data_IF_262495947557
#
_entry.id   IF_262495947557
#
_cell.length_a   1.000
_cell.length_b   1.000
_cell.length_c   1.000
_cell.angle_alpha   90.00
_cell.angle_beta   90.00
_cell.angle_gamma   90.00
#
_symmetry.space_group_name_H-M   'P 1'
#
loop_
_entity.id
_entity.type
_entity.pdbx_description
1 polymer ?
#
# COMPACT_ATOMS: atom_id res chain seq x y z
N UNK A 1 -12.92 42.46 0.61
CA UNK A 1 -11.29 42.70 0.14
C UNK A 1 -11.31 41.38 -0.69
N UNK A 2 -10.78 41.20 -1.90
CA UNK A 2 -10.50 39.93 -2.95
C UNK A 2 -9.30 38.97 -2.08
N UNK A 3 -9.58 38.19 -1.85
CA UNK A 3 -8.60 37.33 -1.46
C UNK A 3 -7.10 37.13 -2.67
N UNK A 4 -5.89 37.52 -2.40
CA UNK A 4 -4.98 37.65 -2.75
C UNK A 4 -4.25 36.14 -3.10
N UNK A 5 -4.85 35.39 -3.70
CA UNK A 5 -4.51 34.03 -3.80
C UNK A 5 -3.11 33.52 -5.20
N UNK A 6 -3.05 32.36 -4.91
CA UNK A 6 -2.34 32.07 -6.34
C UNK A 6 -3.76 32.07 -7.61
N UNK A 7 -3.61 32.16 -8.74
CA UNK A 7 -4.85 31.79 -9.62
C UNK A 7 -3.92 31.34 -10.31
N UNK A 8 -4.70 30.40 -11.51
CA UNK A 8 -4.56 29.73 -12.79
C UNK A 8 -3.55 30.82 -13.54
N UNK A 9 -4.01 31.86 -14.13
CA UNK A 9 -3.35 32.92 -14.64
C UNK A 9 -1.95 33.03 -14.34
N UNK A 10 -1.64 32.88 -12.82
CA UNK A 10 -0.37 33.37 -12.13
C UNK A 10 0.74 32.47 -12.79
N UNK A 11 0.78 31.23 -13.61
CA UNK A 11 1.27 30.43 -13.37
C UNK A 11 2.14 30.04 -14.77
N UNK A 12 3.54 30.29 -14.99
CA UNK A 12 4.44 30.15 -15.78
C UNK A 12 4.78 28.64 -16.68
N UNK A 13 4.68 28.54 -17.53
CA UNK A 13 5.33 27.21 -18.43
C UNK A 13 5.98 25.87 -17.69
N UNK A 14 6.90 26.56 -16.77
CA UNK A 14 7.60 25.37 -16.18
C UNK A 14 6.26 24.97 -14.53
N UNK A 15 5.58 26.00 -13.95
CA UNK A 15 5.08 25.66 -13.28
C UNK A 15 3.72 24.43 -13.47
N UNK A 16 3.04 24.62 -15.05
CA UNK A 16 2.37 23.79 -15.86
C UNK A 16 2.84 22.86 -15.72
N UNK A 17 4.14 22.53 -16.31
CA UNK A 17 4.63 21.05 -16.72
C UNK A 17 4.83 20.17 -15.26
N UNK A 18 5.13 21.09 -14.30
CA UNK A 18 5.29 20.27 -12.64
C UNK A 18 3.71 19.99 -12.50
N UNK A 19 3.03 20.59 -12.73
CA UNK A 19 1.49 20.12 -12.53
C UNK A 19 1.07 18.71 -13.79
N UNK A 20 1.69 18.84 -14.55
CA UNK A 20 1.49 17.52 -15.49
C UNK A 20 2.20 16.77 -15.00
N UNK A 21 3.24 16.72 -14.24
CA UNK A 21 4.17 15.43 -13.94
C UNK A 21 3.65 14.75 -12.89
N UNK A 22 3.19 15.97 -11.59
CA UNK A 22 2.04 15.34 -10.43
C UNK A 22 1.02 14.69 -10.88
N UNK A 23 -0.12 15.07 -11.75
CA UNK A 23 -0.75 14.75 -12.67
C UNK A 23 -0.79 12.89 -13.24
N UNK A 24 0.09 12.90 -14.07
CA UNK A 24 1.01 11.55 -14.14
C UNK A 24 1.39 10.83 -12.97
N UNK A 25 2.32 11.31 -11.80
CA UNK A 25 2.38 10.46 -10.90
C UNK A 25 1.49 9.98 -9.54
N UNK A 26 0.26 10.79 -9.41
CA UNK A 26 -0.75 10.72 -8.85
C UNK A 26 -1.30 9.27 -9.54
N UNK A 27 -1.88 9.46 -10.82
CA UNK A 27 -3.00 8.75 -11.48
C UNK A 27 -1.95 7.51 -12.20
N UNK A 28 -0.91 7.35 -12.15
CA UNK A 28 0.15 6.26 -12.61
C UNK A 28 0.21 4.76 -12.06
N UNK A 29 0.30 5.10 -10.67
CA UNK A 29 0.19 3.99 -9.81
C UNK A 29 -1.33 3.34 -9.90
N UNK A 30 -2.20 3.84 -10.01
CA UNK A 30 -3.61 3.17 -10.11
C UNK A 30 -3.80 2.72 -11.86
N UNK A 31 -3.39 3.62 -12.34
CA UNK A 31 -3.29 2.84 -13.95
C UNK A 31 -2.56 1.35 -13.84
N UNK A 32 -0.99 1.58 -12.86
CA UNK A 32 -0.81 0.07 -13.18
C UNK A 32 -1.46 -1.04 -11.94
N UNK A 33 -1.93 -0.69 -11.64
CA UNK A 33 -2.82 -1.49 -10.49
C UNK A 33 -4.26 -2.15 -11.30
N UNK A 34 -4.93 -0.97 -12.26
CA UNK A 34 -5.82 -1.52 -12.74
C UNK A 34 -5.36 -2.52 -13.82
N UNK A 35 -4.17 -2.55 -14.40
CA UNK A 35 -3.61 -3.56 -15.05
C UNK A 35 -2.62 -4.94 -14.70
N UNK A 36 -2.75 -4.90 -13.54
CA UNK A 36 -2.07 -5.78 -12.31
C UNK A 36 -3.06 -6.00 -11.76
N UNK A 37 -2.29 -7.21 -10.51
CA UNK A 37 -2.72 -7.68 -9.46
C UNK A 37 -2.38 -6.88 -8.03
N UNK A 38 -2.28 -5.91 -8.73
CA UNK A 38 -1.59 -5.10 -7.51
C UNK A 38 -2.35 -4.54 -6.69
N UNK A 39 -2.27 -4.04 -5.03
CA UNK A 39 -3.17 -3.53 -4.22
C UNK A 39 -3.31 -1.84 -4.54
N UNK A 40 -4.63 -1.19 -4.26
CA UNK A 40 -4.91 -0.21 -4.78
C UNK A 40 -4.55 0.44 -2.99
N UNK A 41 -3.75 0.08 -2.18
CA UNK A 41 -4.11 0.71 -1.08
C UNK A 41 -2.17 0.62 -1.24
N UNK A 42 -1.80 -0.07 -1.80
CA UNK A 42 0.29 0.28 -2.40
C UNK A 42 0.20 1.07 -3.44
N UNK A 43 -1.09 1.11 -4.26
CA UNK A 43 -0.91 1.78 -5.36
C UNK A 43 -1.34 3.90 -5.04
N UNK A 44 -1.74 3.92 -3.60
CA UNK A 44 -2.58 4.93 -3.27
C UNK A 44 -1.00 5.30 -2.40
N UNK A 45 -0.29 4.50 -1.59
CA UNK A 45 0.86 4.86 -1.05
C UNK A 45 1.90 5.51 -1.92
N UNK A 46 2.09 4.40 -3.06
CA UNK A 46 2.95 5.42 -4.46
C UNK A 46 2.43 6.41 -4.79
N UNK A 47 1.93 6.33 -5.40
CA UNK A 47 0.68 7.95 -5.70
C UNK A 47 1.02 8.92 -5.09
N UNK A 48 1.24 9.19 -3.37
CA UNK A 48 1.50 10.14 -2.41
C UNK A 48 3.06 10.54 -2.27
N UNK A 49 3.22 9.31 -2.59
CA UNK A 49 5.11 9.35 -2.09
C UNK A 49 5.64 10.03 -3.56
N UNK A 50 5.52 9.63 -4.65
CA UNK A 50 5.25 10.06 -6.05
C UNK A 50 5.16 11.48 -5.98
N UNK A 51 4.35 12.01 -5.54
CA UNK A 51 3.96 13.36 -5.95
C UNK A 51 4.55 14.57 -5.02
N UNK A 52 4.99 13.65 -3.55
CA UNK A 52 5.20 14.58 -2.30
C UNK A 52 6.87 14.56 -2.72
N UNK A 53 7.66 13.38 -3.40
CA UNK A 53 9.00 13.54 -3.43
C UNK A 53 8.71 14.57 -4.98
N UNK A 54 8.34 15.13 -6.11
CA UNK A 54 8.26 16.08 -6.77
C UNK A 54 8.34 17.37 -5.88
N UNK A 55 7.04 17.50 -5.22
CA UNK A 55 6.96 18.94 -4.29
C UNK A 55 7.93 18.98 -4.16
N UNK A 56 8.94 17.82 -2.84
CA UNK A 56 9.68 18.49 -1.91
C UNK A 56 10.98 18.21 -3.15
N UNK A 57 11.30 18.02 -4.16
CA UNK A 57 12.37 18.06 -5.13
C UNK A 57 12.64 19.67 -5.61
N UNK A 58 10.89 19.96 -5.80
CA UNK A 58 10.84 21.01 -6.43
C UNK A 58 11.58 22.47 -5.72
N UNK A 59 11.20 22.55 -4.22
CA UNK A 59 11.76 23.39 -3.42
C UNK A 59 12.88 22.89 -3.02
N UNK A 60 13.35 21.87 -3.11
CA UNK A 60 14.66 22.14 -2.72
C UNK A 60 15.86 22.77 -4.17
N UNK A 61 15.47 22.69 -5.27
CA UNK A 61 15.84 23.06 -7.03
C UNK A 61 15.86 24.48 -6.87
N UNK A 62 14.41 25.15 -6.14
CA UNK A 62 14.06 27.00 -6.08
C UNK A 62 14.91 27.46 -4.61
N UNK A 63 15.81 26.84 -4.17
CA UNK A 63 16.65 27.43 -2.99
C UNK A 63 16.18 27.63 -1.83
N UNK A 64 14.47 27.36 -1.82
CA UNK A 64 14.13 27.38 -0.47
C UNK A 64 13.55 26.22 0.28
N UNK A 65 14.10 25.20 1.02
CA UNK A 65 13.32 24.11 1.55
C UNK A 65 11.81 24.29 2.25
N UNK A 66 11.25 23.60 2.06
CA UNK A 66 9.86 23.44 2.63
C UNK A 66 9.20 24.47 1.76
N UNK A 67 9.49 24.98 0.98
CA UNK A 67 8.00 26.14 0.42
C UNK A 67 7.59 25.79 -0.69
N UNK A 68 6.39 25.21 -0.53
CA UNK A 68 5.43 24.62 -1.32
C UNK A 68 4.07 25.54 -1.42
N UNK A 69 4.61 27.08 -1.29
CA UNK A 69 3.57 28.12 -0.81
C UNK A 69 2.85 28.18 -2.35
N UNK A 70 2.98 28.56 -3.77
CA UNK A 70 2.21 28.48 -4.51
C UNK A 70 1.25 27.06 -5.07
N UNK A 71 1.75 25.48 -4.80
CA UNK A 71 1.10 24.46 -4.58
C UNK A 71 0.15 24.38 -3.58
N UNK A 72 0.58 24.53 -2.65
CA UNK A 72 -0.43 24.24 -1.50
C UNK A 72 -1.67 25.49 -1.55
N UNK A 73 -1.07 26.79 -2.00
CA UNK A 73 -2.15 27.70 -2.04
C UNK A 73 -3.14 27.51 -3.07
N UNK A 74 -2.71 26.93 -4.78
CA UNK A 74 -3.43 27.11 -5.76
C UNK A 74 -4.48 25.68 -5.45
N UNK A 75 -3.80 24.53 -4.66
CA UNK A 75 -4.32 23.30 -5.11
C UNK A 75 -5.29 22.54 -3.51
N UNK A 76 -4.92 23.30 -2.78
CA UNK A 76 -5.14 23.24 -1.35
C UNK A 76 -6.52 23.96 -1.22
N UNK A 77 -7.51 22.92 -0.19
CA UNK A 77 -8.78 23.35 0.20
C UNK A 77 -8.54 24.63 0.97
N UNK A 78 -9.51 26.05 0.76
CA UNK A 78 -9.55 27.06 1.81
C UNK A 78 -11.32 27.13 1.46
N UNK A 79 -11.52 26.84 2.68
CA UNK A 79 -13.05 26.69 3.27
C UNK A 79 -13.72 28.46 2.77
N UNK A 80 -13.11 29.47 3.04
CA UNK A 80 -13.82 30.93 2.36
C UNK A 80 -14.10 31.07 1.06
N UNK A 81 -13.58 29.63 0.36
CA UNK A 81 -13.64 30.05 -1.60
C UNK A 81 -14.62 29.20 -1.89
N UNK A 82 -14.72 27.51 -1.07
CA UNK A 82 -15.33 26.52 -1.68
C UNK A 82 -16.83 26.29 -1.66
N UNK A 83 -17.21 28.13 -2.11
CA UNK A 83 -18.75 27.98 -2.31
C UNK A 83 -18.62 28.44 -3.98
N UNK A 84 -17.85 29.34 -4.18
CA UNK A 84 -17.42 29.19 -5.77
C UNK A 84 -16.99 27.60 -6.63
N UNK A 85 -17.72 27.45 -7.45
CA UNK A 85 -17.89 26.55 -8.26
C UNK A 85 -16.76 25.78 -9.13
N UNK A 86 -16.05 27.38 -9.64
CA UNK A 86 -14.77 26.89 -10.01
C UNK A 86 -13.93 26.75 -9.08
N UNK A 87 -13.62 26.70 -7.98
CA UNK A 87 -12.63 26.40 -6.81
C UNK A 87 -12.83 24.36 -6.06
N UNK A 88 -14.02 24.15 -6.78
CA UNK A 88 -14.21 22.62 -6.09
C UNK A 88 -12.88 21.78 -6.65
N UNK A 89 -12.31 21.94 -7.27
CA UNK A 89 -11.45 20.85 -8.10
C UNK A 89 -10.18 20.95 -6.55
N UNK A 90 -10.01 22.00 -5.54
CA UNK A 90 -9.62 21.53 -4.47
C UNK A 90 -9.86 20.55 -3.66
N UNK A 91 -11.10 20.29 -3.70
CA UNK A 91 -11.97 18.96 -2.82
C UNK A 91 -11.21 17.78 -3.24
N UNK A 92 -10.77 17.66 -3.94
CA UNK A 92 -9.87 16.64 -4.79
C UNK A 92 -8.26 16.64 -4.91
N UNK A 93 -7.45 17.61 -4.75
CA UNK A 93 -6.28 18.12 -5.73
C UNK A 93 -5.43 17.94 -4.18
N UNK A 94 -6.17 18.10 -2.91
CA UNK A 94 -5.47 18.77 -1.58
C UNK A 94 -5.22 17.63 -1.20
N UNK A 95 -5.71 16.38 -1.66
CA UNK A 95 -5.31 14.85 -0.68
C UNK A 95 -3.97 14.45 -1.22
N UNK A 96 -3.51 15.04 -2.04
CA UNK A 96 -1.69 14.88 -2.71
C UNK A 96 -0.60 15.17 -1.92
N UNK A 97 -1.25 16.52 -1.48
CA UNK A 97 -0.45 17.94 -0.80
C UNK A 97 -0.09 17.54 0.48
N UNK A 98 1.27 18.04 0.81
CA UNK A 98 2.02 17.50 2.02
C UNK A 98 2.41 18.45 2.56
N UNK A 99 2.45 18.92 4.05
CA UNK A 99 3.55 19.98 4.45
C UNK A 99 4.89 20.03 4.17
N UNK A 100 5.40 18.60 5.27
CA UNK A 100 6.59 18.07 5.52
C UNK A 100 6.76 16.52 5.30
N UNK A 101 8.03 15.81 5.02
CA UNK A 101 8.47 14.80 4.68
C UNK A 101 7.50 14.03 6.19
N UNK A 102 7.72 14.36 7.04
CA UNK A 102 6.66 13.78 8.64
C UNK A 102 5.01 13.45 8.39
N UNK A 103 4.65 14.49 8.12
CA UNK A 103 3.51 15.02 7.45
C UNK A 103 2.54 13.34 6.22
N UNK A 104 3.44 13.63 5.24
CA UNK A 104 3.66 12.49 4.51
C UNK A 104 3.86 10.72 5.04
N UNK A 105 4.46 10.88 5.23
CA UNK A 105 5.24 9.42 5.69
C UNK A 105 4.53 9.14 6.69
N UNK A 106 3.21 9.93 7.66
CA UNK A 106 2.73 9.37 8.98
C UNK A 106 1.17 9.05 8.46
N UNK A 107 0.99 9.74 6.91
CA UNK A 107 -0.29 9.57 6.38
C UNK A 107 -0.09 8.31 5.39
N UNK A 108 0.93 8.07 4.70
CA UNK A 108 1.15 6.77 3.59
C UNK A 108 1.45 5.46 4.71
N UNK A 109 1.84 5.77 5.91
CA UNK A 109 2.05 4.01 7.21
C UNK A 109 1.12 3.95 7.55
N UNK A 110 -0.16 5.05 7.75
CA UNK A 110 -1.67 4.46 8.19
C UNK A 110 -2.22 3.60 7.11
N UNK A 111 -2.08 4.59 6.07
CA UNK A 111 -2.56 3.59 4.76
C UNK A 111 -2.30 2.53 4.31
N UNK A 112 -0.27 2.39 4.83
CA UNK A 112 -0.26 1.17 4.01
C UNK A 112 -0.44 -0.13 5.33
N UNK A 113 -0.09 0.48 6.62
CA UNK A 113 -0.67 -0.88 7.80
C UNK A 113 -2.06 -1.02 7.67
N UNK A 114 -3.15 0.25 7.67
CA UNK A 114 -4.39 -0.22 7.96
C UNK A 114 -5.19 -0.12 6.46
N UNK A 115 -4.55 0.33 5.73
CA UNK A 115 -5.35 -0.01 4.21
C UNK A 115 -5.17 -1.20 3.66
N UNK A 116 -4.14 -1.57 3.58
CA UNK A 116 -3.80 -2.82 2.78
C UNK A 116 -4.38 -3.92 3.49
N UNK A 117 -4.53 -4.45 4.83
CA UNK A 117 -5.21 -5.25 5.40
C UNK A 117 -6.97 -5.45 5.48
N UNK A 118 -7.22 -4.11 5.31
CA UNK A 118 -8.71 -3.37 5.12
C UNK A 118 -8.40 -3.91 3.84
N UNK A 119 -7.94 -3.37 2.35
CA UNK A 119 -8.28 -4.12 1.26
C UNK A 119 -8.81 -5.57 0.88
N UNK A 120 -8.07 -6.19 1.71
CA UNK A 120 -8.20 -7.84 1.72
C UNK A 120 -9.29 -8.01 2.24
N UNK A 121 -9.94 -7.63 3.28
CA UNK A 121 -11.19 -7.97 3.83
C UNK A 121 -12.16 -7.27 2.64
N UNK A 122 -11.96 -6.01 2.38
CA UNK A 122 -13.49 -5.11 1.26
C UNK A 122 -13.37 -5.76 0.07
N UNK A 123 -12.08 -6.44 -0.19
CA UNK A 123 -11.66 -6.02 -2.15
C UNK A 123 -11.05 -4.60 -2.70
N UNK A 124 -10.84 -4.21 -3.43
CA UNK A 124 -10.51 -3.12 -4.09
C UNK A 124 -11.11 -1.77 -4.60
N UNK A 125 -12.24 -2.34 -5.08
CA UNK A 125 -13.03 -1.44 -5.36
C UNK A 125 -14.05 -0.83 -4.38
N UNK A 126 -14.32 -1.66 -3.30
CA UNK A 126 -14.92 -1.00 -1.96
C UNK A 126 -14.37 -0.63 -0.75
N UNK A 127 -12.87 -0.68 -0.76
CA UNK A 127 -11.65 -0.28 -0.05
C UNK A 127 -11.62 1.33 -1.21
N UNK A 128 -11.83 1.36 -1.66
CA UNK A 128 -11.29 2.71 -2.69
C UNK A 128 -12.04 3.50 -2.44
N UNK A 129 -13.67 3.06 -2.65
CA UNK A 129 -14.99 3.74 -1.80
C UNK A 129 -15.14 4.45 -0.18
N UNK A 130 -14.48 3.51 0.11
CA UNK A 130 -14.34 3.99 1.76
C UNK A 130 -13.36 4.70 1.54
N UNK A 131 -12.00 5.02 1.83
CA UNK A 131 -10.80 5.70 0.78
C UNK A 131 -11.42 7.23 0.53
N UNK A 132 -12.34 7.41 -0.51
CA UNK A 132 -12.84 8.47 -0.78
C UNK A 132 -13.88 9.06 0.01
N UNK A 133 -14.60 8.32 0.63
CA UNK A 133 -15.58 8.61 1.81
C UNK A 133 -14.80 9.63 3.09
N UNK A 134 -13.69 8.86 3.66
CA UNK A 134 -12.74 9.29 4.60
C UNK A 134 -12.42 10.64 3.99
N UNK A 135 -11.94 10.77 2.71
CA UNK A 135 -11.32 11.94 1.64
C UNK A 135 -12.17 13.41 2.44
N UNK A 136 -13.42 12.91 1.27
CA UNK A 136 -14.86 13.56 1.38
C UNK A 136 -15.41 14.37 2.66
N UNK A 137 -15.29 13.12 3.48
CA UNK A 137 -15.86 13.50 4.79
C UNK A 137 -15.07 14.26 5.66
N UNK A 138 -13.72 14.36 5.77
CA UNK A 138 -12.72 15.30 6.49
C UNK A 138 -12.77 16.38 5.29
N UNK A 139 -12.99 16.41 4.30
CA UNK A 139 -13.04 18.07 3.89
C UNK A 139 -13.92 18.74 4.05
N UNK A 140 -15.64 17.92 3.98
CA UNK A 140 -16.97 18.41 3.93
C UNK A 140 -16.81 18.87 5.83
N UNK A 141 -16.54 17.99 6.55
CA UNK A 141 -15.96 18.69 8.42
C UNK A 141 -15.01 20.33 8.18
N UNK A 142 -14.08 20.09 8.00
CA UNK A 142 -12.91 21.26 7.52
C UNK A 142 -13.68 22.17 7.17
N UNK A 143 -14.23 22.16 5.68
CA UNK A 143 -14.86 23.31 5.17
C UNK A 143 -16.47 23.89 6.17
N UNK A 144 -17.56 23.06 6.41
CA UNK A 144 -18.03 23.34 7.91
C UNK A 144 -17.71 23.95 9.11
N UNK A 145 -16.82 23.47 9.31
CA UNK A 145 -16.15 24.24 10.80
C UNK A 145 -15.57 25.17 10.31
N UNK A 146 -15.07 25.62 9.72
CA UNK A 146 -13.97 26.72 9.49
C UNK A 146 -14.26 27.82 8.05
N UNK A 147 -16.10 27.78 7.56
CA UNK A 147 -16.15 28.70 6.44
C UNK A 147 -15.68 29.84 6.22
N UNK A 148 -15.26 30.43 6.85
CA UNK A 148 -14.40 31.83 6.38
C UNK A 148 -12.55 31.91 6.43
N UNK A 149 -12.26 30.26 6.75
CA UNK A 149 -10.81 30.13 6.60
C UNK A 149 -10.48 30.38 5.20
N UNK A 150 -9.28 31.35 4.87
CA UNK A 150 -8.23 31.05 3.66
C UNK A 150 -7.27 30.34 3.84
N UNK A 151 -6.50 29.52 5.26
CA UNK A 151 -5.64 28.87 5.22
C UNK A 151 -6.23 27.61 4.63
N UNK A 152 -5.32 26.83 3.83
CA UNK A 152 -5.40 26.06 3.21
C UNK A 152 -4.91 24.73 3.90
N UNK A 153 -5.88 23.79 3.91
CA UNK A 153 -5.95 22.55 4.63
C UNK A 153 -5.09 21.60 3.26
N UNK A 154 -4.13 20.19 3.28
CA UNK A 154 -4.13 19.63 2.81
C UNK A 154 -4.05 18.13 3.32
N UNK A 155 -3.13 17.65 2.50
CA UNK A 155 -3.19 15.79 3.25
C UNK A 155 -4.28 14.97 2.29
N UNK A 156 -3.67 13.54 3.20
CA UNK A 156 -4.19 12.67 2.78
C UNK A 156 -5.10 12.17 4.35
N UNK A 157 -5.33 12.73 5.26
CA UNK A 157 -5.24 12.26 6.51
C UNK A 157 -6.63 12.15 6.83
N UNK A 158 -7.82 12.62 5.99
CA UNK A 158 -9.25 12.62 6.35
C UNK A 158 -9.41 10.81 5.51
N UNK A 159 -8.78 10.90 4.66
CA UNK A 159 -8.86 9.53 3.79
C UNK A 159 -8.28 8.51 5.14
N UNK A 160 -6.95 8.70 5.47
CA UNK A 160 -6.40 7.80 6.34
C UNK A 160 -7.47 7.35 7.59
N UNK A 161 -7.98 8.89 8.48
CA UNK A 161 -9.00 8.03 9.49
C UNK A 161 -10.13 7.98 9.30
N UNK A 162 -10.70 7.71 7.85
CA UNK A 162 -11.81 7.25 7.25
C UNK A 162 -11.74 5.54 7.29
N UNK A 163 -10.45 4.87 6.39
CA UNK A 163 -10.15 3.80 6.39
C UNK A 163 -9.97 3.25 7.78
N UNK A 164 -9.43 3.83 8.68
CA UNK A 164 -9.89 3.55 10.30
C UNK A 164 -11.12 3.34 10.83
N UNK A 165 -12.09 4.60 10.24
CA UNK A 165 -13.46 4.17 10.46
C UNK A 165 -13.99 2.97 9.83
N UNK A 166 -13.72 2.70 9.02
CA UNK A 166 -14.64 1.80 8.09
C UNK A 166 -14.02 0.49 8.85
N UNK A 167 -12.81 0.16 9.09
CA UNK A 167 -12.18 -1.03 9.94
C UNK A 167 -12.30 -1.28 11.42
N UNK A 168 -13.02 -0.30 11.74
CA UNK A 168 -13.82 -0.14 13.17
C UNK A 168 -14.76 -0.87 13.14
N UNK A 169 -15.54 -0.13 12.18
CA UNK A 169 -17.32 -1.05 11.99
C UNK A 169 -17.38 -2.31 11.51
N UNK A 170 -16.63 -2.95 10.92
CA UNK A 170 -16.58 -3.98 10.20
C UNK A 170 -15.72 -5.20 10.76
N UNK A 171 -14.24 -5.01 11.25
CA UNK A 171 -13.60 -5.62 12.29
C UNK A 171 -12.82 -5.15 13.20
N UNK A 172 -13.65 -5.08 13.94
CA UNK A 172 -12.89 -3.74 15.24
C UNK A 172 -11.95 -5.09 16.24
N UNK A 173 -12.24 -6.36 15.98
CA UNK A 173 -11.18 -7.21 17.26
C UNK A 173 -9.83 -7.89 16.03
N UNK A 174 -10.06 -7.75 14.61
CA UNK A 174 -8.87 -7.74 13.63
C UNK A 174 -7.47 -7.44 14.19
N UNK A 175 -6.41 -8.02 14.11
CA UNK A 175 -4.90 -7.48 14.24
C UNK A 175 -4.28 -6.73 13.57
N UNK A 176 -3.52 -5.65 13.62
CA UNK A 176 -3.04 -5.21 12.60
C UNK A 176 -1.43 -4.71 13.03
N UNK A 177 -0.84 -5.12 12.72
CA UNK A 177 1.00 -4.68 12.87
C UNK A 177 0.79 -3.07 13.06
N UNK A 178 0.94 -2.39 14.14
CA UNK A 178 1.10 -1.28 14.34
C UNK A 178 2.46 -0.84 15.29
N UNK A 179 3.02 0.01 14.74
CA UNK A 179 3.96 0.20 15.81
C UNK A 179 3.47 1.52 16.71
N UNK A 180 3.60 0.86 18.22
CA UNK A 180 3.19 1.77 19.23
C UNK A 180 4.68 1.52 20.43
N UNK A 181 4.60 2.78 21.02
CA UNK A 181 5.81 2.80 21.87
C UNK A 181 7.09 2.14 21.80
N UNK A 182 7.95 2.08 20.61
CA UNK A 182 9.08 1.32 20.14
C UNK A 182 8.64 -0.32 19.77
N UNK A 183 7.54 -0.40 19.53
CA UNK A 183 7.36 -1.92 19.35
C UNK A 183 6.47 -1.83 18.73
N UNK A 184 6.76 -2.77 17.24
CA UNK A 184 5.93 -3.88 16.55
C UNK A 184 5.34 -4.62 16.77
N UNK A 185 3.50 -4.54 16.81
CA UNK A 185 3.02 -5.83 17.39
C UNK A 185 1.78 -5.75 16.73
N UNK A 186 1.07 -7.05 16.76
CA UNK A 186 -0.65 -6.94 16.20
C UNK A 186 -1.15 -6.62 17.50
N UNK A 187 -2.03 -5.28 16.76
CA UNK A 187 -2.94 -4.56 18.04
C UNK A 187 -3.75 -4.73 17.34
N UNK A 188 -4.73 -4.98 18.28
CA UNK A 188 -6.76 -4.89 17.61
C UNK A 188 -6.93 -3.86 17.54
N UNK A 189 -7.56 -3.70 15.93
CA UNK A 189 -7.84 -2.18 15.12
C UNK A 189 -8.94 -1.70 16.53
N UNK A 190 -9.93 -1.77 17.33
CA UNK A 190 -10.60 -0.73 18.39
C UNK A 190 -9.71 -0.42 19.40
N UNK A 191 -8.24 -0.62 19.40
CA UNK A 191 -7.56 -0.06 20.64
C UNK A 191 -6.61 0.89 19.71
N UNK A 192 -6.15 0.41 18.87
CA UNK A 192 -5.45 1.29 17.62
C UNK A 192 -6.34 2.49 17.76
N UNK A 193 -8.02 2.34 17.22
CA UNK A 193 -8.79 3.54 16.80
C UNK A 193 -9.12 4.21 18.20
N UNK A 194 -9.26 3.18 19.52
CA UNK A 194 -9.73 4.30 20.68
C UNK A 194 -8.35 5.29 21.12
N UNK A 195 -7.06 4.60 20.86
CA UNK A 195 -6.09 5.49 21.42
C UNK A 195 -5.60 6.98 20.27
N UNK A 196 -5.61 6.64 18.57
CA UNK A 196 -5.43 7.53 17.48
C UNK A 196 -6.53 8.52 17.70
N UNK A 197 -8.18 8.20 17.98
CA UNK A 197 -9.24 8.71 18.19
C UNK A 197 -9.12 9.73 19.61
N UNK A 198 -9.03 9.03 20.65
CA UNK A 198 -8.74 10.08 21.81
C UNK A 198 -7.21 10.55 21.90
N UNK A 199 -6.33 10.38 21.54
CA UNK A 199 -5.63 11.39 21.54
C UNK A 199 -5.48 12.64 20.36
N UNK A 200 -6.98 12.34 19.37
CA UNK A 200 -6.93 13.68 18.77
C UNK A 200 -8.18 14.43 19.30
N UNK A 201 -9.02 13.99 20.28
CA UNK A 201 -10.35 14.17 21.09
C UNK A 201 -9.04 15.09 22.01
N UNK A 202 -8.22 14.69 22.61
CA UNK A 202 -7.70 15.80 23.83
C UNK A 202 -6.94 16.69 23.08
N UNK A 203 -6.36 16.31 21.65
CA UNK A 203 -5.46 17.71 21.12
C UNK A 203 -6.22 18.88 21.04
N UNK A 204 -7.79 18.37 20.72
CA UNK A 204 -8.76 19.71 20.06
C UNK A 204 -9.03 20.29 21.55
N UNK A 205 -9.22 19.26 22.92
CA UNK A 205 -9.59 19.74 23.85
C UNK A 205 -8.50 20.84 24.49
N UNK A 206 -7.74 20.01 24.03
CA UNK A 206 -6.21 21.28 24.13
C UNK A 206 -5.78 22.66 23.72
N UNK A 207 -6.15 22.45 22.37
CA UNK A 207 -6.35 23.74 22.02
C UNK A 207 -7.66 24.67 22.52
N UNK A 208 -8.36 24.19 22.43
CA UNK A 208 -9.85 24.81 23.30
C UNK A 208 -9.82 25.36 24.48
N UNK A 209 -9.22 24.68 25.49
CA UNK A 209 -8.74 25.37 26.63
C UNK A 209 -7.34 25.97 26.65
N UNK A 210 -6.87 26.62 25.52
CA UNK A 210 -5.56 27.37 25.85
C UNK A 210 -4.50 26.58 26.41
N UNK A 211 -4.28 24.78 26.59
CA UNK A 211 -3.35 24.16 27.17
C UNK A 211 -2.53 23.70 26.58
N UNK A 212 -2.78 23.87 25.26
CA UNK A 212 -1.78 23.49 23.89
C UNK A 212 -1.75 24.60 23.30
N UNK A 213 -0.74 25.05 22.83
CA UNK A 213 -0.40 25.77 21.97
C UNK A 213 -1.13 25.86 20.36
N UNK A 214 -0.49 27.15 19.23
CA UNK A 214 -1.59 26.69 17.84
C UNK A 214 -1.39 25.17 17.24
N UNK A 215 -1.94 24.82 16.91
CA UNK A 215 -1.79 23.78 15.59
C UNK A 215 -2.10 23.53 14.48
N UNK A 216 -0.84 23.12 13.94
CA UNK A 216 -1.25 22.96 11.87
C UNK A 216 -2.15 22.08 11.53
N UNK A 217 -2.70 21.55 12.13
CA UNK A 217 -3.50 20.02 11.86
C UNK A 217 -5.13 20.20 11.73
N UNK A 218 -5.32 19.42 10.71
CA UNK A 218 -6.70 20.02 10.54
C UNK A 218 -7.84 19.25 11.10
N UNK A 219 -7.98 19.37 12.61
CA UNK A 219 -8.68 18.20 13.17
C UNK A 219 -9.68 17.83 13.40
N UNK A 220 -10.93 18.63 12.58
CA UNK A 220 -12.01 18.68 12.03
C UNK A 220 -12.35 17.77 11.22
N UNK A 221 -10.81 17.50 10.14
CA UNK A 221 -10.93 16.59 9.13
C UNK A 221 -11.03 15.40 9.78
N UNK A 222 -9.95 14.72 10.54
CA UNK A 222 -9.70 13.27 11.00
C UNK A 222 -11.47 13.08 11.72
N UNK A 223 -11.70 13.77 12.68
CA UNK A 223 -13.01 13.47 12.98
C UNK A 223 -14.61 13.44 12.13
N UNK A 224 -14.42 14.72 10.91
CA UNK A 224 -15.14 14.07 9.78
C UNK A 224 -15.06 12.86 8.77
N UNK A 225 -13.41 12.36 8.33
CA UNK A 225 -13.34 11.44 7.70
C UNK A 225 -13.51 10.15 8.34
N UNK A 226 -13.25 9.87 9.87
CA UNK A 226 -13.68 8.66 10.45
C UNK A 226 -15.15 8.70 10.43
N UNK A 227 -16.16 9.29 10.98
CA UNK A 227 -17.34 9.14 11.30
C UNK A 227 -18.37 9.04 9.96
N UNK A 228 -17.97 9.15 8.46
CA UNK A 228 -18.67 9.52 7.22
C UNK A 228 -17.91 8.40 6.67
N UNK A 229 -16.99 7.71 6.80
CA UNK A 229 -16.81 5.96 6.77
C UNK A 229 -17.15 5.58 7.57
N UNK A 230 -17.04 5.24 8.71
CA UNK A 230 -17.54 4.82 9.89
C UNK A 230 -18.95 4.04 9.36
N UNK A 231 -19.87 5.44 9.66
CA UNK A 231 -21.60 5.00 9.16
C UNK A 231 -21.47 4.75 7.67
N UNK A 232 -20.98 4.83 7.08
CA UNK A 232 -21.08 4.13 5.63
C UNK A 232 -20.61 2.46 5.05
N UNK A 233 -19.71 1.94 5.97
CA UNK A 233 -18.72 1.18 5.92
C UNK A 233 -19.34 -0.14 5.76
N UNK A 234 -20.35 -0.57 6.73
CA UNK A 234 -21.11 -1.26 6.83
C UNK A 234 -21.76 -1.75 5.76
N UNK A 235 -22.47 -1.04 5.32
CA UNK A 235 -23.68 -1.22 4.03
C UNK A 235 -22.43 -1.78 2.26
N UNK A 236 -21.42 -0.75 2.92
CA UNK A 236 -20.61 -0.73 1.51
C UNK A 236 -19.67 -2.25 1.70
N UNK A 237 -19.60 -2.70 2.76
CA UNK A 237 -18.78 -4.17 3.04
C UNK A 237 -19.77 -5.51 2.90
N UNK A 238 -21.11 -4.80 2.32
CA UNK A 238 -21.68 -6.13 1.78
C UNK A 238 -21.05 -6.73 0.44
N UNK A 239 -21.12 -8.16 0.87
CA UNK A 239 -20.52 -9.03 -0.15
C UNK A 239 -19.20 -9.15 -0.42
N UNK A 240 -18.25 -8.21 0.59
CA UNK A 240 -17.12 -8.01 0.68
C UNK A 240 -16.38 -9.69 0.62
N UNK A 241 -15.30 -10.02 0.38
CA UNK A 241 -14.35 -11.21 0.76
C UNK A 241 -14.22 -11.67 1.53
N UNK A 242 -14.59 -10.69 2.76
CA UNK A 242 -14.44 -11.36 4.27
C UNK A 242 -16.03 -11.30 4.94
N UNK A 243 -16.60 -12.27 5.37
CA UNK A 243 -18.00 -11.86 6.37
C UNK A 243 -17.49 -10.48 7.06
N UNK A 244 -18.96 -10.33 7.21
CA UNK A 244 -18.59 -9.17 9.02
C UNK A 244 -17.66 -9.76 10.04
N UNK A 245 -17.24 -9.27 11.02
CA UNK A 245 -17.25 -9.68 12.52
C UNK A 245 -16.68 -10.86 12.50
N UNK A 246 -15.90 -11.62 11.54
CA UNK A 246 -14.92 -13.09 11.05
C UNK A 246 -14.14 -12.29 11.78
N UNK A 247 -13.10 -13.12 13.06
CA UNK A 247 -12.13 -13.34 13.54
C UNK A 247 -11.13 -14.14 13.00
N UNK A 248 -11.35 -14.97 12.18
CA UNK A 248 -10.25 -15.80 11.13
C UNK A 248 -9.42 -15.80 10.56
N UNK A 249 -9.62 -14.36 9.61
CA UNK A 249 -8.61 -14.12 8.59
C UNK A 249 -7.34 -13.34 9.38
N UNK A 250 -7.27 -12.79 10.33
CA UNK A 250 -6.52 -11.84 10.73
C UNK A 250 -4.96 -12.85 10.49
N UNK A 251 -4.44 -12.87 9.60
CA UNK A 251 -2.85 -13.59 9.69
C UNK A 251 -1.98 -12.06 9.92
N UNK A 252 -0.90 -12.56 11.05
CA UNK A 252 0.21 -10.92 10.73
C UNK A 252 0.48 -10.77 9.56
N UNK A 253 1.56 -10.05 9.11
CA UNK A 253 2.09 -9.48 8.48
C UNK A 253 3.35 -10.63 8.48
N UNK A 254 3.70 -10.83 8.79
CA UNK A 254 4.75 -12.34 9.02
C UNK A 254 4.15 -13.64 9.15
N UNK A 255 2.87 -13.60 9.44
CA UNK A 255 2.35 -15.33 8.60
C UNK A 255 2.07 -15.22 7.64
N UNK A 256 1.30 -13.49 6.63
CA UNK A 256 1.36 -13.81 5.19
C UNK A 256 2.73 -13.65 4.66
N UNK A 257 3.56 -13.44 4.83
CA UNK A 257 5.04 -13.61 4.32
C UNK A 257 5.52 -14.92 4.18
N UNK A 258 5.58 -15.36 5.32
CA UNK A 258 5.55 -17.12 5.33
C UNK A 258 4.16 -17.98 4.45
N UNK A 259 3.14 -17.68 4.09
CA UNK A 259 1.98 -18.27 3.64
C UNK A 259 2.57 -17.85 1.74
N UNK A 260 3.32 -16.60 1.64
CA UNK A 260 3.42 -16.24 0.35
C UNK A 260 4.42 -17.24 0.22
N UNK A 261 5.29 -17.27 1.12
CA UNK A 261 6.89 -17.84 0.68
C UNK A 261 6.88 -19.65 0.69
N UNK A 262 5.38 -19.99 1.49
CA UNK A 262 5.00 -21.59 1.26
C UNK A 262 4.33 -21.97 -0.23
N UNK A 263 3.27 -20.76 -0.35
CA UNK A 263 2.45 -21.16 -1.92
C UNK A 263 3.52 -20.89 -2.88
N UNK A 264 4.70 -20.07 -3.13
CA UNK A 264 5.55 -20.13 -3.97
C UNK A 264 6.40 -21.55 -4.25
N UNK A 265 6.80 -21.97 -2.86
CA UNK A 265 7.73 -23.00 -2.80
C UNK A 265 6.68 -24.01 -3.53
N UNK A 266 5.30 -24.36 -2.88
CA UNK A 266 4.65 -25.30 -3.45
C UNK A 266 4.59 -25.55 -4.96
N UNK A 267 4.62 -25.11 -6.04
CA UNK A 267 4.52 -24.00 -6.92
C UNK A 267 5.40 -24.30 -7.72
N UNK A 268 6.53 -24.21 -7.39
CA UNK A 268 8.12 -24.96 -7.56
C UNK A 268 8.28 -26.55 -7.49
N UNK A 269 7.46 -27.30 -6.86
CA UNK A 269 7.11 -28.57 -6.93
C UNK A 269 7.96 -29.13 -5.79
N UNK A 270 7.42 -30.84 -5.38
CA UNK A 270 8.58 -30.59 -4.49
C UNK A 270 9.52 -31.77 -5.22
N UNK A 271 10.92 -31.56 -4.14
CA UNK A 271 11.89 -32.48 -4.25
C UNK A 271 11.96 -33.69 -3.88
N UNK A 272 11.38 -33.59 -2.93
CA UNK A 272 11.18 -35.22 -1.99
C UNK A 272 11.08 -36.70 -2.68
N UNK A 273 10.85 -36.52 -4.26
CA UNK A 273 10.62 -37.58 -5.24
C UNK A 273 11.93 -37.27 -5.36
N UNK A 274 12.59 -39.09 -5.72
CA UNK A 274 13.90 -38.47 -6.71
C UNK A 274 13.66 -39.87 -7.71
N UNK A 275 13.52 -39.31 -9.05
CA UNK A 275 13.31 -40.00 -10.09
C UNK A 275 14.89 -40.77 -10.95
N UNK A 276 16.11 -40.41 -10.37
CA UNK A 276 17.28 -41.77 -10.93
C UNK A 276 16.99 -42.71 -9.33
N UNK A 277 16.79 -42.43 -7.95
CA UNK A 277 16.17 -43.58 -7.49
C UNK A 277 15.11 -44.49 -7.67
N UNK A 278 13.81 -43.85 -7.93
CA UNK A 278 12.80 -44.73 -8.88
C UNK A 278 13.19 -45.54 -10.02
N UNK A 279 14.59 -45.28 -10.60
CA UNK A 279 14.30 -45.56 -11.70
C UNK A 279 15.68 -46.99 -10.93
N UNK A 280 16.18 -47.09 -10.22
CA UNK A 280 17.17 -47.95 -9.46
C UNK A 280 18.83 -47.71 -10.06
N UNK A 281 18.96 -46.31 -10.49
CA UNK A 281 20.37 -45.68 -10.88
C UNK A 281 20.42 -44.48 -9.40
N UNK A 282 21.05 -44.71 -8.19
CA UNK A 282 20.57 -43.58 -7.52
C UNK A 282 21.45 -42.89 -8.04
N UNK A 283 21.63 -41.50 -7.31
CA UNK A 283 22.80 -40.46 -8.13
C UNK A 283 24.27 -40.72 -6.90
N UNK A 284 25.32 -40.51 -8.06
CA UNK A 284 26.31 -40.62 -7.02
C UNK A 284 27.36 -39.29 -6.69
N UNK A 285 28.40 -39.21 -5.93
CA UNK A 285 29.35 -38.02 -6.23
C UNK A 285 28.93 -36.99 -5.83
N UNK A 286 29.37 -36.37 -7.32
CA UNK A 286 29.22 -34.52 -7.60
C UNK A 286 27.72 -34.38 -7.93
N UNK A 287 27.07 -35.19 -8.26
CA UNK A 287 25.56 -35.24 -8.68
C UNK A 287 24.44 -35.46 -7.47
N UNK A 288 24.87 -36.48 -6.36
CA UNK A 288 23.95 -36.52 -5.27
C UNK A 288 24.65 -35.25 -4.57
N UNK A 289 25.67 -34.69 -4.63
CA UNK A 289 25.92 -33.90 -3.50
C UNK A 289 25.06 -32.14 -4.03
N UNK A 290 25.09 -32.10 -5.29
CA UNK A 290 24.32 -31.08 -5.75
C UNK A 290 22.85 -31.14 -5.68
N UNK A 291 22.09 -32.57 -5.40
CA UNK A 291 21.01 -32.63 -5.29
C UNK A 291 20.90 -33.08 -3.90
N UNK A 292 21.56 -33.06 -3.06
CA UNK A 292 21.52 -32.50 -1.50
C UNK A 292 21.25 -30.79 -1.40
N UNK A 293 22.39 -30.36 -2.12
CA UNK A 293 22.67 -28.63 -1.77
C UNK A 293 21.23 -28.13 -2.51
N UNK A 294 20.61 -28.46 -3.46
CA UNK A 294 19.19 -28.15 -4.40
C UNK A 294 18.53 -28.50 -2.67
N UNK A 295 17.80 -29.55 -2.19
CA UNK A 295 17.12 -29.87 -1.47
C UNK A 295 17.23 -28.66 0.03
N UNK A 296 18.44 -28.32 0.47
CA UNK A 296 18.91 -27.80 1.95
C UNK A 296 18.87 -26.28 1.25
N UNK A 297 18.87 -25.86 0.34
CA UNK A 297 18.85 -24.38 -0.29
C UNK A 297 17.92 -23.75 -1.01
N UNK A 298 17.20 -24.39 -2.22
CA UNK A 298 16.65 -24.32 -3.14
C UNK A 298 14.86 -24.04 -2.76
N UNK A 299 14.66 -23.29 -1.26
CA UNK A 299 13.35 -22.54 -1.14
C UNK A 299 13.42 -21.85 -1.91
N UNK A 300 14.48 -20.50 -2.52
CA UNK A 300 14.14 -19.61 -2.99
C UNK A 300 14.11 -20.05 -4.57
N UNK A 301 13.37 -18.88 -5.40
CA UNK A 301 13.66 -19.15 -6.82
C UNK A 301 14.56 -19.22 -7.64
N UNK A 302 15.35 -18.36 -7.40
CA UNK A 302 16.66 -18.09 -8.13
C UNK A 302 17.49 -19.09 -7.90
N UNK A 303 17.93 -19.43 -6.32
CA UNK A 303 18.69 -20.53 -6.27
C UNK A 303 18.34 -21.75 -6.61
N UNK A 304 16.85 -21.91 -6.40
CA UNK A 304 16.50 -23.60 -7.27
C UNK A 304 16.46 -23.46 -8.80
N UNK A 305 16.78 -22.59 -9.01
CA UNK A 305 17.45 -22.18 -10.82
C UNK A 305 18.76 -22.71 -11.23
N UNK A 306 19.49 -22.23 -10.17
CA UNK A 306 20.90 -22.25 -10.51
C UNK A 306 20.89 -23.66 -10.04
N UNK A 307 20.49 -24.81 -8.93
CA UNK A 307 21.01 -25.83 -8.46
C UNK A 307 20.88 -26.92 -9.43
N UNK A 308 18.85 -26.40 -10.19
CA UNK A 308 18.92 -27.71 -10.89
C UNK A 308 19.16 -27.35 -12.57
N UNK A 309 19.93 -26.33 -13.02
CA UNK A 309 20.95 -25.95 -14.07
C UNK A 309 21.95 -27.03 -14.05
N UNK A 310 22.83 -26.68 -12.48
CA UNK A 310 23.86 -27.64 -12.42
C UNK A 310 23.66 -28.97 -12.13
N UNK A 311 22.37 -29.73 -11.33
CA UNK A 311 21.91 -30.87 -11.51
C UNK A 311 22.18 -31.46 -12.79
N UNK A 312 21.16 -30.34 -14.10
CA UNK A 312 20.67 -30.84 -15.23
C UNK A 312 22.42 -31.41 -15.79
N UNK A 313 23.51 -30.40 -15.96
CA UNK A 313 24.48 -30.86 -16.19
C UNK A 313 25.33 -32.16 -15.66
N UNK A 314 24.95 -32.74 -14.48
CA UNK A 314 25.71 -33.61 -13.80
C UNK A 314 25.37 -34.86 -14.13
N UNK A 315 24.08 -34.61 -14.70
CA UNK A 315 22.73 -35.88 -14.25
C UNK A 315 22.93 -36.74 -16.31
N UNK A 316 22.05 -37.75 -16.39
CA UNK A 316 21.66 -38.60 -17.46
C UNK A 316 20.40 -38.82 -16.90
N UNK A 317 19.61 -38.97 -18.34
CA UNK A 317 18.16 -39.79 -18.60
C UNK A 317 18.68 -40.99 -17.68
N UNK A 318 17.57 -41.19 -16.49
CA UNK A 318 17.95 -42.91 -16.00
C UNK A 318 17.44 -43.48 -16.74
N UNK A 319 16.17 -43.36 -17.70
CA UNK A 319 15.36 -44.22 -18.95
C UNK A 319 15.91 -44.63 -19.69
N UNK A 320 16.94 -43.39 -20.71
CA UNK A 320 17.67 -43.54 -21.86
C UNK A 320 18.85 -43.04 -22.17
N UNK A 321 19.41 -42.55 -21.26
CA UNK A 321 20.67 -42.16 -20.53
C UNK A 321 20.87 -41.20 -21.65
N UNK A 322 20.06 -40.22 -22.14
CA UNK A 322 19.94 -38.92 -22.45
C UNK A 322 20.43 -38.08 -22.10
N UNK A 323 20.56 -36.66 -22.40
CA UNK A 323 21.32 -35.54 -21.83
C UNK A 323 19.85 -34.73 -21.41
N UNK A 324 20.06 -34.06 -19.90
CA UNK A 324 18.98 -33.92 -19.21
C UNK A 324 19.36 -32.47 -19.60
N UNK A 325 17.74 -31.42 -19.73
CA UNK A 325 17.76 -29.97 -19.48
C UNK A 325 16.92 -29.06 -18.61
N UNK A 326 17.00 -28.32 -18.38
CA UNK A 326 16.46 -27.22 -17.22
C UNK A 326 15.29 -26.29 -18.06
N UNK A 327 13.78 -26.54 -17.96
CA UNK A 327 12.95 -25.97 -18.55
C UNK A 327 12.41 -24.87 -17.52
N UNK A 328 12.63 -23.47 -17.84
CA UNK A 328 11.95 -22.38 -16.96
C UNK A 328 11.03 -21.51 -17.82
N UNK A 329 9.88 -21.23 -17.08
CA UNK A 329 8.19 -21.18 -17.33
C UNK A 329 7.57 -19.89 -16.18
N UNK A 330 7.96 -19.33 -16.33
CA UNK A 330 7.79 -17.81 -14.61
C UNK A 330 8.67 -18.63 -13.50
N UNK A 331 7.54 -19.16 -13.00
CA UNK A 331 7.75 -19.76 -11.50
C UNK A 331 8.14 -21.10 -11.16
N UNK A 332 7.93 -21.95 -12.31
CA UNK A 332 7.91 -23.00 -12.76
C UNK A 332 9.75 -23.47 -12.98
N UNK A 333 10.10 -23.98 -12.80
CA UNK A 333 11.36 -24.45 -13.45
C UNK A 333 11.70 -26.26 -12.73
N UNK A 334 12.00 -26.95 -13.74
CA UNK A 334 11.98 -28.10 -14.29
C UNK A 334 12.71 -28.59 -14.39
N UNK A 335 13.98 -29.74 -14.32
CA UNK A 335 14.57 -30.61 -15.28
C UNK A 335 13.87 -31.59 -16.11
N UNK A 336 14.30 -31.57 -17.34
CA UNK A 336 13.31 -32.68 -18.47
C UNK A 336 14.69 -33.93 -18.63
N UNK A 337 13.70 -34.71 -19.19
CA UNK A 337 14.75 -35.06 -20.87
C UNK A 337 14.38 -34.65 -21.82
N UNK A 338 16.22 -34.64 -22.75
CA UNK A 338 15.68 -34.17 -24.19
C UNK A 338 14.85 -35.03 -25.24
N UNK A 339 15.39 -36.22 -24.83
CA UNK A 339 14.50 -37.20 -25.76
C UNK A 339 13.16 -37.43 -26.02
N UNK A 340 12.22 -37.65 -24.47
CA UNK A 340 11.42 -37.71 -23.86
C UNK A 340 10.90 -37.19 -22.84
N UNK A 341 9.57 -35.93 -22.69
CA UNK A 341 9.24 -35.53 -21.60
C UNK A 341 8.43 -36.67 -20.60
N UNK A 342 8.42 -37.87 -21.34
CA UNK A 342 7.82 -38.73 -20.20
C UNK A 342 8.74 -39.52 -19.40
N UNK A 343 10.36 -39.89 -19.96
CA UNK A 343 11.05 -39.99 -18.96
C UNK A 343 11.39 -39.34 -17.55
N UNK A 344 11.86 -38.38 -17.78
CA UNK A 344 11.87 -37.28 -16.67
C UNK A 344 10.77 -36.10 -16.62
N UNK A 345 10.30 -35.22 -15.89
CA UNK A 345 9.72 -33.98 -16.26
C UNK A 345 9.59 -33.72 -14.65
N UNK A 346 10.44 -33.38 -13.82
CA UNK A 346 10.59 -33.23 -12.25
C UNK A 346 11.40 -31.77 -12.27
N UNK A 347 11.28 -30.86 -10.50
CA UNK A 347 10.21 -31.48 -10.05
C UNK A 347 9.32 -31.16 -10.45
#
# INVERSE_FOLDING_TARGET
>A
MGYMGVEWTDLAGVDLLVLGVMVALATGPYVSASRGETSLALATVLSLMLVAFVQFAYSVLYGIPMQFSWMIDLLGIKPGVMGDPAESYRMLSAAWLHADWIHVLSNILVIALVGIPLEQRLGGRRWLAVYFLGFIGGNLAWVLSHPDSLSPAIGASGAAFGLLGAYMACWPEDKVEFPLLFFIRAWPVWLIVFIRLGLEVWQMYGLQSGTVGESNVAHMAHVGGFFLAYLLARPIAQGAPSSLDSTQDSATGSERALALRTQAKERMGSLDDDPWFAADKPLDGEAARILRRLREEGDELETRRAWLEELSEHTICPVCDGEMITEIKGENCRIRCTVSGSHVKWP
#
